data_IF_989356074882
#
_entry.id   IF_989356074882
#
_cell.length_a   1.000
_cell.length_b   1.000
_cell.length_c   1.000
_cell.angle_alpha   90.00
_cell.angle_beta   90.00
_cell.angle_gamma   90.00
#
_symmetry.space_group_name_H-M   'P 1'
#
loop_
_entity.id
_entity.type
_entity.pdbx_description
1 polymer ?
#
# COMPACT_ATOMS: atom_id res chain seq x y z
N UNK A 1 16.99 14.92 6.36
CA UNK A 1 17.13 14.44 5.00
C UNK A 1 17.14 13.06 5.06
N UNK A 2 16.41 12.43 4.60
CA UNK A 2 15.89 11.14 4.18
C UNK A 2 16.61 10.73 2.54
N UNK A 3 17.62 9.70 2.88
CA UNK A 3 17.77 9.22 1.43
C UNK A 3 17.21 8.13 0.93
N UNK A 4 16.40 7.76 0.14
CA UNK A 4 15.45 7.40 -0.89
C UNK A 4 16.22 6.21 -0.87
N UNK A 5 15.70 5.35 -0.63
CA UNK A 5 15.99 3.58 -0.92
C UNK A 5 17.88 2.97 -0.03
N UNK A 6 17.58 3.80 1.12
CA UNK A 6 18.90 3.58 1.84
C UNK A 6 18.45 2.48 2.46
N UNK A 7 19.49 1.50 3.08
CA UNK A 7 19.77 0.66 3.89
C UNK A 7 20.46 0.73 5.25
N UNK A 8 20.15 1.30 6.42
CA UNK A 8 20.83 0.98 6.98
C UNK A 8 20.74 -0.60 8.09
N UNK A 9 22.42 -0.91 8.06
CA UNK A 9 21.84 -2.20 8.89
C UNK A 9 21.46 -2.66 10.18
N UNK A 10 21.57 -1.24 11.11
CA UNK A 10 21.09 -1.40 12.64
C UNK A 10 19.69 -1.41 12.26
N UNK A 11 18.91 -0.84 11.24
CA UNK A 11 17.31 -0.60 10.92
C UNK A 11 16.63 -2.28 10.66
N UNK A 12 17.64 -2.60 9.45
CA UNK A 12 17.61 -3.62 8.64
C UNK A 12 17.32 -4.74 9.64
N UNK A 13 18.25 -4.75 10.43
CA UNK A 13 18.21 -6.15 11.44
C UNK A 13 17.28 -6.25 12.38
N UNK A 14 17.29 -4.79 13.01
CA UNK A 14 16.05 -4.96 14.07
C UNK A 14 14.65 -5.36 13.69
N UNK A 15 14.19 -4.55 11.93
CA UNK A 15 13.18 -4.87 11.48
C UNK A 15 12.85 -6.68 10.77
N UNK A 16 14.20 -7.30 10.55
CA UNK A 16 14.56 -8.53 10.45
C UNK A 16 14.09 -9.22 11.82
N UNK A 17 14.60 -9.25 12.70
CA UNK A 17 14.10 -9.67 14.02
C UNK A 17 12.73 -9.25 14.67
N UNK A 18 12.57 -7.92 14.30
CA UNK A 18 10.58 -7.93 14.71
C UNK A 18 9.59 -9.04 13.75
N UNK A 19 9.92 -8.67 12.69
CA UNK A 19 9.30 -9.81 11.57
C UNK A 19 9.01 -11.23 12.07
N UNK A 20 10.70 -11.55 12.22
CA UNK A 20 10.81 -12.85 13.08
C UNK A 20 9.83 -13.16 14.04
N UNK A 21 9.94 -12.19 15.04
CA UNK A 21 9.40 -12.41 16.81
C UNK A 21 7.37 -12.58 16.26
N UNK A 22 7.06 -11.24 15.34
CA UNK A 22 5.73 -11.70 15.45
C UNK A 22 5.88 -13.30 14.66
N UNK A 23 5.76 -13.55 13.52
CA UNK A 23 5.44 -14.33 12.79
C UNK A 23 5.67 -15.76 14.02
N UNK A 24 7.22 -16.10 14.46
CA UNK A 24 7.09 -16.91 15.78
C UNK A 24 6.19 -16.74 16.73
N UNK A 25 5.65 -16.19 16.97
CA UNK A 25 5.13 -16.01 18.11
C UNK A 25 3.40 -15.72 18.14
N UNK A 26 2.93 -15.23 16.72
CA UNK A 26 1.62 -15.35 16.09
C UNK A 26 1.61 -16.19 15.04
N UNK A 27 2.13 -16.68 14.48
CA UNK A 27 2.01 -17.63 13.20
C UNK A 27 1.32 -16.35 11.87
N UNK A 28 1.70 -15.04 12.41
CA UNK A 28 1.36 -13.83 11.40
C UNK A 28 2.11 -14.13 10.27
N UNK A 29 1.91 -14.07 8.68
CA UNK A 29 2.48 -13.87 6.83
C UNK A 29 2.29 -12.59 6.67
N UNK A 30 2.84 -12.01 5.70
CA UNK A 30 3.16 -10.57 5.66
C UNK A 30 2.69 -10.56 4.61
N UNK A 31 2.01 -9.47 3.70
CA UNK A 31 2.37 -8.90 2.25
C UNK A 31 2.27 -7.40 2.53
N UNK A 32 3.13 -7.01 1.83
CA UNK A 32 3.06 -5.66 1.63
C UNK A 32 3.69 -4.57 0.20
N UNK A 33 3.33 -3.69 0.37
CA UNK A 33 4.06 -2.60 -0.56
C UNK A 33 4.82 -1.65 0.24
N UNK A 34 6.07 -1.40 -0.48
CA UNK A 34 6.70 0.17 -0.39
C UNK A 34 6.38 0.91 -0.33
N UNK A 35 6.88 2.40 0.62
CA UNK A 35 6.46 3.71 0.31
C UNK A 35 7.34 4.46 -0.58
N UNK A 36 7.35 5.61 -1.13
CA UNK A 36 8.29 6.23 -1.71
C UNK A 36 9.41 6.49 -1.39
N UNK A 37 9.82 6.39 -0.14
CA UNK A 37 11.00 6.67 0.97
C UNK A 37 11.90 5.26 1.13
N UNK A 38 11.14 4.36 0.55
CA UNK A 38 11.52 3.22 0.33
C UNK A 38 12.63 2.68 -0.76
N UNK A 39 12.04 3.67 -1.73
CA UNK A 39 12.58 3.23 -3.26
C UNK A 39 13.25 4.44 -3.40
N UNK A 40 14.41 3.73 -4.33
CA UNK A 40 15.67 4.65 -5.21
C UNK A 40 15.30 4.95 -6.10
N UNK A 41 14.35 5.00 -6.52
CA UNK A 41 13.78 4.53 -8.33
C UNK A 41 12.15 5.76 -7.88
N UNK A 42 11.76 6.51 -9.00
CA UNK A 42 10.68 6.80 -8.50
C UNK A 42 9.25 6.19 -8.48
N UNK A 43 8.88 5.30 -9.46
CA UNK A 43 8.14 4.37 -8.98
C UNK A 43 9.13 2.71 -8.27
N UNK A 44 7.50 2.51 -7.78
CA UNK A 44 7.92 0.87 -7.39
C UNK A 44 8.65 -0.23 -8.22
N UNK A 45 9.66 -0.60 -8.15
CA UNK A 45 10.29 -1.56 -9.23
C UNK A 45 11.39 -2.60 -7.93
N UNK A 46 11.17 -3.83 -8.00
CA UNK A 46 11.80 -4.73 -7.15
C UNK A 46 13.17 -4.53 -6.76
N UNK A 47 14.10 -4.00 -7.86
CA UNK A 47 16.07 -3.78 -7.59
C UNK A 47 15.53 -2.76 -6.35
N UNK A 48 15.06 -1.50 -6.65
CA UNK A 48 15.35 0.01 -6.50
C UNK A 48 14.42 -0.03 -5.14
N UNK A 49 13.63 -1.37 -4.54
CA UNK A 49 12.61 -1.72 -3.09
C UNK A 49 13.99 -1.63 -2.25
N UNK A 50 14.19 -0.78 -0.91
CA UNK A 50 14.75 -1.18 -0.04
C UNK A 50 14.37 -2.55 0.52
N UNK A 51 12.53 -2.60 0.69
CA UNK A 51 12.06 -3.42 1.69
C UNK A 51 12.17 -4.65 0.84
N UNK A 52 12.32 -4.80 -0.36
CA UNK A 52 12.35 -6.46 -1.01
C UNK A 52 13.69 -7.29 -0.11
N UNK A 53 14.97 -6.93 0.62
CA UNK A 53 15.34 -7.62 1.70
C UNK A 53 14.67 -8.37 2.24
N UNK A 54 13.12 -8.64 2.91
CA UNK A 54 12.52 -9.00 3.77
C UNK A 54 11.87 -9.67 3.19
N UNK A 55 11.91 -10.20 1.91
CA UNK A 55 11.61 -10.92 1.16
C UNK A 55 12.52 -12.72 1.35
N UNK A 56 13.81 -12.23 1.62
CA UNK A 56 14.90 -13.47 2.53
C UNK A 56 13.63 -13.97 3.48
N UNK A 57 13.05 -13.99 4.02
CA UNK A 57 12.15 -14.46 4.86
C UNK A 57 10.65 -14.97 4.25
N UNK A 58 10.45 -16.65 4.50
CA UNK A 58 9.87 -17.28 3.72
C UNK A 58 7.77 -16.56 4.05
N UNK A 59 7.84 -16.07 5.02
CA UNK A 59 6.82 -15.36 5.36
C UNK A 59 6.31 -13.96 5.25
N UNK A 60 7.48 -13.51 4.49
CA UNK A 60 6.85 -11.48 3.91
C UNK A 60 6.88 -12.23 2.67
N UNK A 61 6.27 -11.11 1.74
CA UNK A 61 6.03 -10.93 1.01
C UNK A 61 6.27 -9.89 0.19
N UNK A 62 6.69 -8.56 -0.63
CA UNK A 62 7.21 -7.67 -0.87
C UNK A 62 7.02 -7.60 -2.56
N UNK A 63 5.62 -6.73 -2.60
CA UNK A 63 5.37 -6.44 -3.43
C UNK A 63 5.46 -5.48 -4.47
N UNK A 64 5.83 -5.15 -5.60
CA UNK A 64 6.69 -4.26 -6.05
C UNK A 64 5.83 -3.92 -7.63
N UNK A 65 4.66 -4.78 -7.96
CA UNK A 65 3.51 -4.74 -8.72
C UNK A 65 2.26 -4.86 -8.36
N UNK A 66 1.39 -4.59 -9.30
CA UNK A 66 -0.38 -4.67 -9.04
C UNK A 66 -0.49 -6.10 -9.13
N UNK A 67 -0.65 -6.48 -7.71
CA UNK A 67 -0.91 -7.82 -6.96
C UNK A 67 -2.27 -7.98 -6.60
N UNK A 68 -2.88 -8.99 -7.40
CA UNK A 68 -4.26 -9.47 -6.44
C UNK A 68 -4.45 -10.79 -5.33
N UNK A 69 -4.51 -10.60 -4.76
CA UNK A 69 -4.66 -11.48 -3.34
C UNK A 69 -5.99 -12.13 -3.24
N UNK A 70 -6.20 -13.02 -3.85
CA UNK A 70 -7.55 -13.79 -3.98
C UNK A 70 -8.48 -14.14 -2.51
N UNK A 71 -7.08 -15.01 -1.86
CA UNK A 71 -7.47 -15.38 -0.47
C UNK A 71 -7.99 -14.45 0.52
N UNK A 72 -7.97 -13.30 0.65
CA UNK A 72 -8.23 -12.14 1.58
C UNK A 72 -8.93 -10.74 1.06
N UNK A 73 -9.28 -11.41 -0.61
CA UNK A 73 -9.83 -10.01 -1.42
C UNK A 73 -9.24 -8.74 -1.50
N UNK A 74 -7.80 -8.99 -1.47
CA UNK A 74 -6.99 -7.63 -0.93
C UNK A 74 -5.88 -7.23 -2.83
N UNK A 75 -6.40 -6.33 -3.25
CA UNK A 75 -5.40 -5.60 -4.25
C UNK A 75 -4.01 -4.83 -3.51
N UNK A 76 -2.95 -5.42 -3.93
CA UNK A 76 -2.15 -4.31 -3.37
C UNK A 76 -1.30 -3.18 -4.73
N UNK A 77 -1.38 -2.32 -4.33
CA UNK A 77 -1.02 -1.27 -5.78
C UNK A 77 0.34 -0.01 -4.75
N UNK A 78 1.50 -0.92 -5.53
CA UNK A 78 2.74 -0.20 -5.33
C UNK A 78 2.89 1.35 -5.35
N UNK A 79 3.69 2.06 -4.62
CA UNK A 79 4.03 3.47 -5.30
C UNK A 79 4.24 3.67 -6.59
N UNK A 80 3.67 4.67 -6.59
CA UNK A 80 3.44 5.48 -8.26
C UNK A 80 4.01 6.90 -7.80
N UNK A 81 4.87 7.48 -8.86
CA UNK A 81 5.15 8.61 -8.70
C UNK A 81 4.26 9.77 -9.38
N UNK A 82 3.70 9.62 -10.35
CA UNK A 82 2.68 10.02 -10.82
C UNK A 82 1.15 9.44 -10.46
N UNK A 83 0.17 10.24 -9.90
CA UNK A 83 -1.18 10.34 -9.72
C UNK A 83 -2.35 9.69 -10.42
N UNK A 84 -1.82 10.22 -12.18
CA UNK A 84 -2.69 9.72 -13.49
C UNK A 84 -2.17 8.15 -13.30
N UNK A 85 -0.63 7.26 -13.12
CA UNK A 85 -0.65 6.33 -13.29
C UNK A 85 -1.16 5.41 -12.32
N UNK A 86 -1.11 5.80 -11.28
CA UNK A 86 -1.77 5.22 -9.55
C UNK A 86 -3.39 5.01 -10.30
N UNK A 87 -4.59 6.20 -10.73
CA UNK A 87 -5.33 6.40 -11.20
C UNK A 87 -5.64 4.91 -11.93
N UNK A 88 -4.86 4.80 -13.18
CA UNK A 88 -4.60 4.22 -14.23
C UNK A 88 -4.34 2.51 -13.72
N UNK A 89 -3.59 2.52 -13.00
CA UNK A 89 -3.67 1.30 -12.22
C UNK A 89 -4.69 0.61 -11.08
N UNK A 90 -5.52 1.47 -10.56
CA UNK A 90 -6.67 1.45 -9.42
C UNK A 90 -7.97 1.17 -10.57
N UNK A 91 -7.95 1.60 -12.10
CA UNK A 91 -8.95 1.52 -13.16
C UNK A 91 -8.74 -0.10 -13.66
N UNK A 92 -7.58 -0.44 -14.02
CA UNK A 92 -7.46 -1.72 -14.57
C UNK A 92 -7.41 -2.96 -13.35
N UNK A 93 -7.17 -2.45 -11.87
CA UNK A 93 -7.25 -3.39 -11.07
C UNK A 93 -9.47 -3.81 -10.93
N UNK A 94 -9.91 -2.48 -11.07
CA UNK A 94 -11.27 -2.56 -11.02
C UNK A 94 -12.25 -3.53 -11.93
N UNK A 95 -11.28 -3.56 -12.93
CA UNK A 95 -11.75 -4.14 -14.19
C UNK A 95 -11.25 -5.72 -14.21
N UNK A 96 -10.51 -5.67 -13.60
CA UNK A 96 -9.70 -7.28 -13.61
C UNK A 96 -10.64 -7.96 -12.26
N UNK A 97 -10.84 -7.11 -11.86
CA UNK A 97 -11.67 -7.71 -10.20
C UNK A 97 -13.16 -8.06 -10.97
N UNK A 98 -13.79 -7.06 -11.50
CA UNK A 98 -15.00 -7.11 -12.05
C UNK A 98 -15.64 -6.14 -11.18
N UNK A 99 -16.59 -5.01 -11.64
CA UNK A 99 -17.38 -4.18 -10.91
C UNK A 99 -18.76 -4.74 -9.92
N UNK A 100 -18.89 -6.20 -10.31
CA UNK A 100 -20.37 -6.43 -9.51
C UNK A 100 -19.23 -6.82 -8.40
N UNK A 101 -18.00 -7.32 -8.58
CA UNK A 101 -17.21 -8.18 -6.85
C UNK A 101 -17.05 -7.06 -6.20
N UNK A 102 -15.93 -6.01 -7.07
CA UNK A 102 -15.29 -4.87 -6.41
C UNK A 102 -15.53 -4.27 -4.76
N UNK A 103 -16.85 -4.56 -4.41
CA UNK A 103 -16.98 -4.56 -3.16
C UNK A 103 -16.58 -5.20 -1.60
N UNK A 104 -16.28 -6.15 -2.74
CA UNK A 104 -15.93 -7.31 -1.79
C UNK A 104 -14.18 -7.17 -1.70
N UNK A 105 -13.26 -6.22 -2.29
CA UNK A 105 -11.94 -6.18 -2.06
C UNK A 105 -11.36 -5.11 -1.21
N UNK A 106 -10.50 -5.04 -0.69
CA UNK A 106 -9.87 -3.80 -0.27
C UNK A 106 -8.65 -3.52 -0.91
N UNK A 107 -8.58 -2.42 -1.03
CA UNK A 107 -7.39 -1.71 -1.94
C UNK A 107 -6.21 -1.20 -0.86
N UNK A 108 -4.96 -1.85 -1.14
CA UNK A 108 -4.11 -0.81 -0.36
C UNK A 108 -2.78 -0.39 -1.42
N UNK A 109 -2.83 1.07 -0.61
CA UNK A 109 -2.38 2.03 -1.90
C UNK A 109 -1.51 2.94 -0.83
N UNK A 110 0.06 3.66 -1.39
CA UNK A 110 0.74 4.20 -0.74
C UNK A 110 0.63 5.50 -1.53
N UNK A 111 0.04 6.78 -1.10
CA UNK A 111 -0.40 7.88 -1.62
C UNK A 111 -1.28 9.25 -0.87
N UNK A 112 -1.27 10.47 -1.60
CA UNK A 112 -1.68 11.24 -1.15
C UNK A 112 -3.54 11.38 -1.04
N UNK A 113 -3.67 11.75 0.06
CA UNK A 113 -5.43 11.61 0.17
C UNK A 113 -5.59 13.09 0.54
N UNK A 114 -6.47 13.97 -0.23
CA UNK A 114 -6.95 15.20 0.06
C UNK A 114 -7.65 15.57 1.17
N UNK A 115 -7.44 16.32 2.05
CA UNK A 115 -7.69 16.80 3.50
C UNK A 115 -7.38 16.12 4.67
N UNK A 116 -6.52 15.06 4.46
CA UNK A 116 -5.82 14.59 5.29
C UNK A 116 -5.26 15.48 6.38
N UNK A 117 -4.21 16.44 5.82
CA UNK A 117 -3.31 17.73 6.64
C UNK A 117 -4.39 18.68 6.07
N UNK A 118 -4.25 19.76 7.29
CA UNK A 118 -4.95 21.13 7.26
C UNK A 118 -4.20 21.92 6.58
N UNK A 119 -4.77 22.86 5.58
CA UNK A 119 -4.06 23.81 4.92
C UNK A 119 -2.93 23.60 3.83
N UNK A 120 -2.98 22.30 3.96
CA UNK A 120 -2.02 22.18 2.08
C UNK A 120 -2.84 22.32 1.02
N UNK A 121 -2.78 22.79 0.03
CA UNK A 121 -3.37 22.53 -0.99
C UNK A 121 -3.54 21.07 -1.40
N UNK A 122 -4.66 20.68 -2.28
CA UNK A 122 -5.34 19.42 -2.41
C UNK A 122 -4.32 19.27 -3.97
N UNK A 123 -3.51 17.93 -4.00
CA UNK A 123 -2.69 17.34 -4.98
C UNK A 123 -2.82 15.56 -5.03
N UNK A 124 -3.96 15.33 -4.07
CA UNK A 124 -4.13 13.64 -3.64
C UNK A 124 -5.42 13.34 -4.33
N UNK A 125 -5.63 11.96 -4.37
CA UNK A 125 -7.00 11.27 -4.25
C UNK A 125 -8.32 12.84 -3.06
N UNK A 126 -9.41 12.97 -4.08
CA UNK A 126 -10.43 12.59 -3.25
C UNK A 126 -11.09 11.96 -2.45
N UNK A 127 -11.72 11.61 -1.53
CA UNK A 127 -12.50 10.58 -0.70
C UNK A 127 -13.33 9.61 -1.98
N UNK A 128 -14.31 10.52 -2.73
CA UNK A 128 -14.79 10.92 -3.35
C UNK A 128 -14.97 9.85 -4.46
N UNK A 129 -13.73 10.69 -4.99
CA UNK A 129 -13.00 9.67 -6.24
C UNK A 129 -12.48 8.12 -6.20
N UNK A 130 -11.73 7.97 -5.21
CA UNK A 130 -11.54 6.16 -4.63
C UNK A 130 -12.66 5.98 -4.30
N UNK A 131 -13.96 6.44 -4.08
CA UNK A 131 -15.24 5.37 -3.51
C UNK A 131 -16.01 5.20 -4.81
N UNK A 132 -15.69 6.07 -6.43
CA UNK A 132 -16.31 5.32 -7.55
C UNK A 132 -15.49 4.32 -7.83
N UNK A 133 -14.26 3.87 -7.16
CA UNK A 133 -13.76 2.50 -7.78
C UNK A 133 -14.49 1.23 -7.33
N UNK A 134 -15.38 1.74 -6.63
CA UNK A 134 -16.34 0.55 -6.01
C UNK A 134 -15.76 -0.62 -4.69
N UNK A 135 -14.59 -0.18 -4.30
CA UNK A 135 -13.80 -1.33 -3.22
C UNK A 135 -14.54 -1.55 -1.89
N UNK A 136 -14.72 -2.17 -1.31
CA UNK A 136 -15.42 -2.38 -0.01
C UNK A 136 -14.34 -1.24 0.84
N UNK A 137 -13.05 -1.01 0.55
CA UNK A 137 -12.24 -0.73 1.31
C UNK A 137 -11.43 0.50 0.77
N UNK A 138 -10.16 1.32 0.96
CA UNK A 138 -9.27 1.55 0.35
C UNK A 138 -8.48 2.56 1.46
N UNK A 139 -7.30 1.37 1.95
CA UNK A 139 -6.20 1.68 3.00
C UNK A 139 -5.20 2.42 1.83
N UNK A 140 -4.57 3.55 2.43
CA UNK A 140 -4.27 4.70 2.10
C UNK A 140 -2.49 5.20 3.32
N UNK A 141 -1.36 4.72 2.64
CA UNK A 141 -0.41 5.32 4.07
C UNK A 141 0.18 6.64 2.62
N UNK A 142 0.88 7.04 3.47
CA UNK A 142 1.84 8.31 2.92
C UNK A 142 1.68 9.84 3.61
N UNK A 143 0.72 10.30 4.34
CA UNK A 143 0.47 10.66 5.31
C UNK A 143 0.49 10.16 7.15
N UNK A 144 1.42 10.70 7.88
CA UNK A 144 1.25 10.39 9.00
C UNK A 144 0.19 11.07 9.99
N UNK A 145 -0.91 11.30 9.62
CA UNK A 145 -2.14 11.87 10.47
C UNK A 145 -3.31 10.68 10.01
N UNK A 146 -3.25 9.40 11.76
CA UNK A 146 -4.15 8.95 10.73
C UNK A 146 -6.12 9.94 10.55
N UNK A 147 -6.51 9.69 9.45
CA UNK A 147 -7.99 10.30 9.31
C UNK A 147 -8.60 9.33 8.43
N UNK A 148 -10.32 9.06 8.73
CA UNK A 148 -11.42 8.62 7.95
C UNK A 148 -11.76 9.40 7.39
N UNK A 149 -11.96 9.11 5.93
CA UNK A 149 -12.60 9.76 4.98
C UNK A 149 -13.67 9.06 4.58
N UNK A 150 -14.92 9.53 4.13
CA UNK A 150 -15.98 8.88 4.13
C UNK A 150 -16.73 7.96 4.69
N UNK A 151 -17.47 7.31 3.94
CA UNK A 151 -17.99 5.79 4.97
C UNK A 151 -17.98 5.02 4.62
N UNK A 152 -17.97 3.76 5.00
CA UNK A 152 -17.20 2.18 4.51
C UNK A 152 -19.05 1.78 4.63
N UNK A 153 -19.39 1.39 3.85
CA UNK A 153 -20.66 0.95 3.35
C UNK A 153 -20.33 -0.86 4.10
N UNK A 154 -21.13 -0.83 5.26
CA UNK A 154 -20.40 -2.64 6.19
C UNK A 154 -19.55 -2.63 6.87
N UNK A 155 -18.61 -1.64 6.97
CA UNK A 155 -17.69 -2.78 7.70
C UNK A 155 -18.12 -2.97 9.52
N UNK A 156 -18.42 -4.46 9.79
CA UNK A 156 -18.11 -5.22 11.15
C UNK A 156 -16.27 -5.14 10.91
N UNK A 157 -15.90 -4.38 11.89
CA UNK A 157 -14.90 -4.26 12.61
C UNK A 157 -14.74 -4.98 13.91
#
# INVERSE_FOLDING_TARGET
>A
FHVRGSLTPSVLNAVLDFFKTIHRDYGVRFRMIAGNHDLETKDSCPMGNAAAALNSLPFVEVVSEKTLFEDHKVALLPWRDSMDDLRADLAHVKDAIGASVASKWTAIIHAPVNGVVLGIPDHGFDGKELASYGFGLVLAGHYHNHKKIGTVANSRW
#
